data_IF_846507917948
#
_entry.id   IF_846507917948
#
_cell.length_a   1.000
_cell.length_b   1.000
_cell.length_c   1.000
_cell.angle_alpha   90.00
_cell.angle_beta   90.00
_cell.angle_gamma   90.00
#
_symmetry.space_group_name_H-M   'P 1'
#
loop_
_entity.id
_entity.type
_entity.pdbx_description
1 polymer ?
#
# COMPACT_ATOMS: atom_id res chain seq x y z
N UNK A 1 35.85 22.37 12.05
CA UNK A 1 36.72 21.31 11.25
C UNK A 1 35.73 19.93 11.48
N UNK A 2 35.74 19.31 10.75
CA UNK A 2 34.84 17.71 10.85
C UNK A 2 36.08 17.11 10.14
N UNK A 3 36.70 16.54 10.66
CA UNK A 3 37.72 15.17 9.71
C UNK A 3 37.07 14.57 9.54
N UNK A 4 37.43 13.65 7.99
CA UNK A 4 36.49 12.93 7.42
C UNK A 4 36.09 11.83 7.79
N UNK A 5 35.29 11.17 7.96
CA UNK A 5 34.89 9.93 8.86
C UNK A 5 33.63 9.90 10.61
N UNK A 6 34.44 10.88 11.24
CA UNK A 6 33.57 11.23 12.38
C UNK A 6 32.37 12.56 12.36
N UNK A 7 31.83 12.14 13.02
CA UNK A 7 30.01 12.96 12.91
C UNK A 7 29.69 13.22 14.26
N UNK A 8 29.89 14.12 15.07
CA UNK A 8 29.38 14.51 16.43
C UNK A 8 28.20 15.38 16.13
N UNK A 9 27.04 14.05 16.77
CA UNK A 9 25.06 14.63 16.97
C UNK A 9 24.66 14.54 17.93
N UNK A 10 23.24 15.64 18.15
CA UNK A 10 23.47 15.75 19.75
C UNK A 10 22.11 14.47 19.70
N UNK A 11 21.83 13.55 21.14
CA UNK A 11 21.58 12.72 21.42
C UNK A 11 20.30 13.13 22.17
N UNK A 12 18.97 13.01 21.87
CA UNK A 12 17.22 13.58 22.10
C UNK A 12 16.91 12.64 22.98
N UNK A 13 16.17 12.82 23.81
CA UNK A 13 15.87 11.76 24.40
C UNK A 13 13.77 11.94 23.91
N UNK A 14 13.42 10.68 23.69
CA UNK A 14 12.10 10.23 23.23
C UNK A 14 11.13 10.70 24.27
N UNK A 15 11.33 11.42 25.46
CA UNK A 15 10.47 11.80 26.58
C UNK A 15 8.99 11.26 26.79
N UNK A 16 9.29 9.64 26.79
CA UNK A 16 7.90 8.65 26.59
C UNK A 16 8.24 7.23 27.53
N UNK A 17 9.09 8.04 28.39
CA UNK A 17 9.72 6.78 29.65
C UNK A 17 10.57 5.76 29.03
N UNK A 18 10.80 5.33 27.42
CA UNK A 18 11.39 4.23 27.41
C UNK A 18 12.91 3.87 27.53
N UNK A 19 13.15 5.12 27.98
CA UNK A 19 14.72 5.23 27.66
C UNK A 19 15.83 4.69 26.15
N UNK A 20 15.04 5.52 25.66
CA UNK A 20 15.30 5.40 23.94
C UNK A 20 15.86 6.92 24.09
N UNK A 21 17.14 6.55 22.68
CA UNK A 21 17.36 8.21 22.43
C UNK A 21 17.17 8.10 20.78
N UNK A 22 17.25 9.84 20.31
CA UNK A 22 16.48 10.07 18.73
C UNK A 22 18.35 10.79 18.50
N UNK A 23 18.70 10.54 17.86
CA UNK A 23 19.98 10.79 16.74
C UNK A 23 20.01 10.82 15.35
N UNK A 24 19.71 12.37 15.11
CA UNK A 24 19.77 12.90 14.20
C UNK A 24 20.86 12.63 12.99
N UNK A 25 20.95 12.06 12.30
CA UNK A 25 22.34 11.84 11.67
C UNK A 25 21.91 13.14 10.50
N UNK A 26 23.06 13.47 9.53
CA UNK A 26 23.46 14.71 9.04
C UNK A 26 22.94 14.08 7.77
N UNK A 27 22.32 15.13 6.70
CA UNK A 27 21.68 14.27 5.76
C UNK A 27 23.55 14.31 4.96
N UNK A 28 24.36 15.10 4.92
CA UNK A 28 25.36 14.91 3.88
C UNK A 28 26.37 13.74 4.57
N UNK A 29 26.12 13.28 5.53
CA UNK A 29 26.50 11.72 6.40
C UNK A 29 25.31 10.52 5.55
N UNK A 30 24.36 10.77 5.21
CA UNK A 30 23.67 9.71 4.75
C UNK A 30 23.61 10.04 2.85
N UNK A 31 23.84 11.17 2.53
CA UNK A 31 24.64 10.51 1.47
C UNK A 31 25.58 10.41 1.11
N UNK A 32 27.06 10.56 1.70
CA UNK A 32 28.29 9.80 1.82
C UNK A 32 28.03 8.31 1.60
N UNK A 33 27.44 8.19 2.68
CA UNK A 33 26.98 6.07 3.11
C UNK A 33 25.61 5.69 1.81
N UNK A 34 25.25 6.29 1.30
CA UNK A 34 23.95 5.83 0.50
C UNK A 34 22.66 5.65 1.02
N UNK A 35 22.65 5.58 2.38
CA UNK A 35 21.53 5.51 3.16
C UNK A 35 20.49 6.75 3.08
N UNK A 36 19.36 5.58 2.61
CA UNK A 36 18.01 6.07 3.53
C UNK A 36 17.04 5.90 3.95
N UNK A 37 16.21 6.36 4.73
CA UNK A 37 14.99 5.71 5.81
C UNK A 37 14.11 4.02 5.31
N UNK A 38 15.19 3.42 6.07
CA UNK A 38 14.50 1.78 5.65
C UNK A 38 15.67 1.07 5.49
N UNK A 39 17.14 1.48 5.55
CA UNK A 39 18.26 0.92 5.48
C UNK A 39 18.01 0.33 7.01
N UNK A 40 18.63 -1.54 6.81
CA UNK A 40 19.02 -1.96 8.35
C UNK A 40 20.75 -1.21 8.70
N UNK A 41 20.93 -0.76 9.41
CA UNK A 41 22.28 -1.02 10.40
C UNK A 41 22.17 -1.82 11.24
N UNK A 42 23.57 -2.42 11.69
CA UNK A 42 24.17 -2.76 12.90
C UNK A 42 24.82 -1.80 13.59
N UNK A 43 24.60 -1.69 15.26
CA UNK A 43 24.87 -0.72 16.24
C UNK A 43 25.98 -1.60 16.74
N UNK A 44 26.96 -1.15 16.99
CA UNK A 44 28.11 -1.70 17.87
C UNK A 44 29.04 -0.30 18.83
N UNK A 45 29.54 -0.31 20.06
CA UNK A 45 29.44 0.35 20.79
C UNK A 45 31.29 0.04 21.17
N UNK A 46 32.25 0.77 20.59
CA UNK A 46 33.11 0.73 20.75
C UNK A 46 33.76 1.39 21.63
N UNK A 47 33.91 1.45 23.05
CA UNK A 47 34.42 2.68 24.07
C UNK A 47 33.35 4.35 23.82
N UNK A 48 33.70 5.00 24.12
CA UNK A 48 32.42 6.07 23.73
C UNK A 48 32.00 6.14 22.28
N UNK A 49 31.83 5.39 21.51
CA UNK A 49 31.94 5.43 20.10
C UNK A 49 30.72 4.60 19.50
N UNK A 50 29.26 5.17 18.50
CA UNK A 50 29.15 4.47 18.21
C UNK A 50 29.09 4.20 17.09
N UNK A 51 29.49 2.72 16.31
CA UNK A 51 29.80 2.21 15.26
C UNK A 51 28.63 2.06 14.71
N UNK A 52 28.27 2.41 13.29
CA UNK A 52 26.86 2.00 12.64
C UNK A 52 27.58 1.53 11.47
N UNK A 53 27.17 -0.05 10.57
CA UNK A 53 27.72 -0.84 9.76
C UNK A 53 26.23 -1.18 9.06
N UNK A 54 26.50 -1.00 7.94
CA UNK A 54 25.53 -1.09 6.66
C UNK A 54 25.22 -2.79 6.71
N UNK A 55 23.87 -2.97 6.75
CA UNK A 55 23.81 -4.31 6.87
C UNK A 55 23.57 -4.55 5.04
N UNK A 56 24.89 -5.01 4.61
CA UNK A 56 24.85 -5.58 2.79
C UNK A 56 24.29 -7.04 2.91
N UNK A 57 22.91 -7.16 2.88
CA UNK A 57 22.13 -8.45 2.15
C UNK A 57 23.27 -9.04 1.54
N UNK A 58 24.02 -9.92 1.02
CA UNK A 58 24.37 -10.73 -0.27
C UNK A 58 23.24 -11.09 -0.60
N UNK A 59 23.07 -10.87 -2.42
CA UNK A 59 22.64 -10.53 -3.51
C UNK A 59 21.42 -12.09 -3.29
N UNK A 60 20.61 -12.02 -2.79
CA UNK A 60 19.62 -13.04 -3.15
C UNK A 60 18.64 -12.03 -4.29
N UNK A 61 18.50 -11.78 -4.96
CA UNK A 61 18.22 -11.48 -6.07
C UNK A 61 16.69 -10.61 -5.31
N UNK A 62 17.54 -9.02 -5.21
CA UNK A 62 16.24 -8.10 -4.74
C UNK A 62 15.59 -6.85 -5.83
N UNK A 63 14.73 -7.80 -6.45
CA UNK A 63 13.78 -6.88 -7.20
C UNK A 63 13.29 -5.80 -5.96
N UNK A 64 13.61 -5.04 -6.21
CA UNK A 64 13.54 -3.49 -5.62
C UNK A 64 11.88 -4.04 -5.38
N UNK A 65 11.56 -3.74 -4.43
CA UNK A 65 9.99 -3.44 -4.27
C UNK A 65 9.58 -2.19 -3.85
N UNK A 66 9.08 -2.01 -4.96
CA UNK A 66 8.38 -0.14 -4.92
C UNK A 66 7.43 0.08 -3.68
N UNK A 67 8.19 0.48 -2.50
CA UNK A 67 7.38 0.95 -1.47
C UNK A 67 5.71 0.90 -1.52
N UNK A 68 5.33 -0.29 -1.45
CA UNK A 68 3.61 -0.28 -1.27
C UNK A 68 3.07 0.61 -0.17
N UNK A 69 4.22 0.34 1.25
CA UNK A 69 3.78 1.20 2.09
C UNK A 69 4.07 2.86 1.91
N UNK A 70 4.36 3.19 1.24
CA UNK A 70 4.68 4.77 0.84
C UNK A 70 3.45 5.15 -0.09
N UNK A 71 2.53 4.11 -1.35
CA UNK A 71 1.51 4.43 -1.34
C UNK A 71 0.19 4.63 -0.27
N UNK A 72 0.31 3.76 0.80
CA UNK A 72 -0.90 3.54 1.64
C UNK A 72 -0.67 4.73 2.63
N UNK A 73 0.80 5.06 2.90
CA UNK A 73 0.87 6.12 3.77
C UNK A 73 0.42 7.84 2.69
N UNK A 74 0.00 7.68 1.64
CA UNK A 74 0.53 8.66 0.73
C UNK A 74 -1.47 9.46 1.08
N UNK A 75 -1.39 10.88 1.14
CA UNK A 75 -2.77 11.50 1.44
C UNK A 75 -3.54 11.21 0.72
N UNK A 76 -3.27 10.68 -1.04
CA UNK A 76 -4.03 10.66 -2.26
C UNK A 76 -4.70 9.16 -1.92
N UNK A 77 -3.97 8.42 -1.38
CA UNK A 77 -4.68 6.94 -0.89
C UNK A 77 -5.82 6.87 -0.21
N UNK A 78 -5.78 7.27 1.58
CA UNK A 78 -6.12 7.48 1.99
C UNK A 78 -7.76 8.64 1.77
N UNK A 79 -7.50 9.60 1.18
CA UNK A 79 -8.95 10.32 0.50
C UNK A 79 -9.53 9.56 -0.05
N UNK A 80 -9.00 8.80 -1.01
CA UNK A 80 -9.63 8.16 -2.43
C UNK A 80 -10.18 6.41 -1.46
N UNK A 81 -9.61 6.02 -0.40
CA UNK A 81 -10.44 4.87 -0.08
C UNK A 81 -11.54 5.35 0.67
N UNK A 82 -11.52 6.96 1.38
CA UNK A 82 -12.68 7.67 2.10
C UNK A 82 -13.97 7.60 1.07
N UNK A 83 -13.26 8.01 -0.12
CA UNK A 83 -14.49 7.85 -1.12
C UNK A 83 -14.92 6.62 -1.82
N UNK A 84 -14.63 5.76 -1.84
CA UNK A 84 -14.78 4.80 -2.44
C UNK A 84 -15.32 3.72 -1.78
N UNK A 85 -14.96 3.68 -0.11
CA UNK A 85 -15.52 3.11 0.79
C UNK A 85 -15.98 3.29 1.94
N UNK A 86 -16.05 4.83 2.41
CA UNK A 86 -16.52 5.56 3.42
C UNK A 86 -15.46 5.49 4.24
N UNK A 87 -14.36 4.73 4.64
CA UNK A 87 -12.73 5.00 5.04
C UNK A 87 -12.71 5.96 5.72
N UNK A 88 -12.74 6.34 7.11
CA UNK A 88 -11.88 7.59 7.39
C UNK A 88 -10.64 7.95 7.02
N UNK A 89 -9.95 8.65 6.79
CA UNK A 89 -8.53 9.47 6.72
C UNK A 89 -7.77 8.65 7.37
N UNK A 90 -7.87 9.02 8.52
CA UNK A 90 -7.47 8.79 9.98
C UNK A 90 -7.53 7.35 10.28
N UNK A 91 -8.51 6.53 9.87
CA UNK A 91 -8.60 4.87 10.09
C UNK A 91 -7.65 3.97 10.58
N UNK A 92 -7.38 3.43 11.63
CA UNK A 92 -6.31 2.79 12.01
C UNK A 92 -6.45 1.58 11.11
N UNK A 93 -5.69 0.70 10.95
CA UNK A 93 -5.72 -1.01 10.57
C UNK A 93 -7.20 -1.80 11.15
N UNK A 94 -6.88 -1.78 12.60
CA UNK A 94 -7.63 -2.58 13.57
C UNK A 94 -9.08 -1.89 12.95
N UNK A 95 -9.25 -0.17 12.94
CA UNK A 95 -10.86 0.33 12.46
C UNK A 95 -11.12 -0.40 10.97
N UNK A 96 -10.62 -0.20 10.37
CA UNK A 96 -10.39 -0.91 8.76
C UNK A 96 -10.68 -2.50 8.81
N UNK A 97 -9.89 -3.28 9.73
CA UNK A 97 -10.43 -4.43 9.69
C UNK A 97 -11.90 -4.59 10.47
N UNK A 98 -12.29 -3.97 11.25
CA UNK A 98 -13.60 -3.84 12.02
C UNK A 98 -14.97 -3.59 11.08
N UNK A 99 -14.33 -2.56 10.93
CA UNK A 99 -15.96 -2.61 9.54
C UNK A 99 -15.66 -3.55 8.29
N UNK A 100 -14.77 -3.85 8.14
CA UNK A 100 -14.87 -5.12 6.74
C UNK A 100 -15.57 -6.21 7.56
N UNK A 101 -15.32 -6.84 8.67
CA UNK A 101 -15.55 -7.79 9.35
C UNK A 101 -17.41 -7.25 9.38
N UNK A 102 -17.24 -6.40 9.81
CA UNK A 102 -18.68 -6.05 10.28
C UNK A 102 -19.90 -5.71 9.21
N UNK A 103 -19.06 -6.25 7.64
CA UNK A 103 -19.64 -5.58 6.53
C UNK A 103 -19.91 -4.04 5.68
N UNK A 104 -19.40 -3.93 4.78
CA UNK A 104 -19.75 -2.64 4.28
C UNK A 104 -21.12 -2.60 3.97
N UNK A 105 -21.76 -1.28 3.35
CA UNK A 105 -22.68 -1.11 2.88
C UNK A 105 -23.09 -1.56 1.41
N UNK A 106 -24.26 -2.51 1.04
CA UNK A 106 -24.30 -3.23 -0.19
C UNK A 106 -24.36 -1.87 -1.40
N UNK A 107 -25.29 -0.57 -0.83
CA UNK A 107 -24.97 0.63 -1.85
C UNK A 107 -23.87 0.95 -2.31
N UNK A 108 -22.80 0.52 -1.88
CA UNK A 108 -21.47 1.22 -2.32
C UNK A 108 -20.77 0.71 -3.87
N UNK A 109 -21.20 -1.11 -4.15
CA UNK A 109 -21.22 -1.51 -5.27
C UNK A 109 -22.14 -0.88 -6.77
N UNK A 110 -23.40 -0.56 -6.31
CA UNK A 110 -24.14 -0.15 -7.72
C UNK A 110 -23.10 1.63 -7.77
N UNK A 111 -23.01 2.33 -6.57
CA UNK A 111 -22.23 3.32 -6.74
C UNK A 111 -21.39 3.51 -7.31
N UNK A 112 -20.09 2.65 -7.35
CA UNK A 112 -18.60 1.83 -7.39
C UNK A 112 -18.79 2.43 -9.08
N UNK A 113 -20.27 1.48 -9.92
CA UNK A 113 -20.78 0.72 -11.06
C UNK A 113 -21.12 2.20 -11.78
N UNK A 114 -21.86 3.02 -11.21
CA UNK A 114 -22.65 4.21 -11.42
C UNK A 114 -20.76 5.57 -12.35
N UNK A 115 -19.69 5.12 -11.55
CA UNK A 115 -19.04 6.32 -11.61
C UNK A 115 -17.40 5.44 -12.58
N UNK A 116 -18.45 3.80 -13.05
CA UNK A 116 -17.43 2.90 -14.00
C UNK A 116 -15.80 2.39 -13.38
N UNK A 117 -16.51 2.80 -12.06
CA UNK A 117 -14.78 2.44 -11.22
C UNK A 117 -14.82 0.71 -11.37
N UNK A 118 -15.72 -0.24 -11.34
CA UNK A 118 -15.98 -1.53 -11.61
C UNK A 118 -16.91 -1.86 -12.82
N UNK A 119 -16.46 -3.13 -13.49
CA UNK A 119 -17.66 -3.83 -14.11
C UNK A 119 -18.48 -4.88 -13.62
N UNK A 120 -19.85 -5.20 -14.18
CA UNK A 120 -20.52 -6.18 -13.64
C UNK A 120 -20.13 -7.67 -13.97
N UNK A 121 -18.67 -7.72 -14.21
CA UNK A 121 -18.33 -8.89 -14.00
C UNK A 121 -17.28 -8.90 -12.92
N UNK A 122 -17.00 -7.41 -12.64
CA UNK A 122 -15.79 -7.50 -11.35
C UNK A 122 -16.87 -7.63 -9.75
N UNK A 123 -18.33 -7.23 -10.44
CA UNK A 123 -19.58 -7.08 -9.86
C UNK A 123 -19.62 -8.83 -9.25
N UNK A 124 -19.78 -9.41 -9.91
CA UNK A 124 -20.23 -10.73 -10.02
C UNK A 124 -19.59 -11.53 -9.21
N UNK A 125 -18.13 -11.22 -9.30
CA UNK A 125 -17.39 -11.92 -8.43
C UNK A 125 -17.06 -11.30 -6.59
N UNK A 126 -17.78 -10.74 -7.01
CA UNK A 126 -17.79 -10.14 -5.20
C UNK A 126 -19.48 -10.54 -4.54
N UNK A 127 -20.40 -10.09 -5.50
CA UNK A 127 -21.32 -10.78 -5.00
C UNK A 127 -22.37 -10.91 -6.55
N UNK A 128 -23.38 -12.12 -6.69
CA UNK A 128 -24.25 -11.87 -7.92
C UNK A 128 -25.40 -10.62 -7.61
N UNK A 129 -25.48 -10.71 -8.94
CA UNK A 129 -26.55 -9.54 -9.24
C UNK A 129 -28.22 -9.27 -8.71
N UNK A 130 -28.47 -10.32 -8.46
CA UNK A 130 -29.73 -10.93 -7.71
C UNK A 130 -29.42 -10.43 -6.17
N UNK A 131 -28.74 -11.13 -5.56
CA UNK A 131 -28.44 -11.12 -4.03
C UNK A 131 -28.03 -9.39 -4.13
N UNK A 132 -27.17 -9.47 -4.79
CA UNK A 132 -26.88 -7.31 -4.61
C UNK A 132 -28.21 -6.42 -4.72
N UNK A 133 -29.12 -7.18 -5.73
CA UNK A 133 -30.22 -5.81 -5.55
C UNK A 133 -31.24 -6.59 -4.20
N UNK A 134 -31.46 -7.44 -4.00
CA UNK A 134 -32.02 -7.75 -2.69
C UNK A 134 -31.23 -6.95 -1.61
N UNK A 135 -30.12 -7.37 -1.27
CA UNK A 135 -29.40 -6.99 -0.34
C UNK A 135 -29.67 -4.98 -0.34
N UNK A 136 -29.43 -4.20 -1.41
CA UNK A 136 -29.22 -2.67 -1.84
C UNK A 136 -31.41 -2.74 -1.56
N UNK A 137 -31.94 -3.12 -1.88
CA UNK A 137 -33.03 -2.70 -1.65
C UNK A 137 -33.70 -2.56 -0.07
N UNK A 138 -32.77 -3.63 0.70
CA UNK A 138 -33.22 -4.03 1.96
C UNK A 138 -32.37 -3.02 2.92
N UNK A 139 -31.93 -1.98 2.18
CA UNK A 139 -30.43 -1.43 3.07
C UNK A 139 -29.51 -2.22 4.19
N UNK A 140 -29.25 -3.68 3.35
CA UNK A 140 -28.72 -5.02 4.22
C UNK A 140 -26.71 -4.43 3.92
N UNK A 141 -26.00 -5.04 4.65
CA UNK A 141 -24.27 -5.08 4.68
C UNK A 141 -24.36 -6.03 3.56
N UNK A 142 -23.00 -6.10 3.09
CA UNK A 142 -22.08 -7.13 2.36
C UNK A 142 -21.61 -8.13 3.76
N UNK A 143 -21.48 -9.22 3.35
CA UNK A 143 -21.02 -10.29 4.13
C UNK A 143 -18.98 -9.63 4.78
N UNK A 144 -18.82 -10.48 5.48
CA UNK A 144 -17.12 -10.03 5.92
C UNK A 144 -15.98 -10.57 4.63
N UNK A 145 -16.42 -11.70 3.61
CA UNK A 145 -15.78 -11.97 2.60
C UNK A 145 -16.35 -11.16 1.43
N UNK A 146 -17.50 -10.57 1.54
CA UNK A 146 -17.87 -9.47 -0.13
C UNK A 146 -17.00 -8.12 0.17
N UNK A 147 -17.31 -7.92 1.70
CA UNK A 147 -16.21 -6.92 1.94
C UNK A 147 -15.18 -6.86 1.89
N UNK A 148 -14.25 -7.78 2.32
CA UNK A 148 -13.05 -8.07 1.76
C UNK A 148 -12.51 -7.91 0.82
N UNK A 149 -13.55 -8.53 -0.29
CA UNK A 149 -13.55 -8.44 -1.60
C UNK A 149 -13.38 -7.32 -2.57
N UNK A 150 -14.62 -6.27 -2.27
CA UNK A 150 -14.72 -4.71 -2.34
C UNK A 150 -13.21 -4.14 -1.89
N UNK A 151 -13.37 -4.48 -1.06
CA UNK A 151 -11.87 -3.85 -0.13
C UNK A 151 -10.21 -3.78 -0.98
N UNK A 152 -9.87 -5.42 -1.51
CA UNK A 152 -9.06 -5.02 -2.64
C UNK A 152 -9.50 -4.69 -3.38
N UNK A 153 -10.31 -4.84 -4.30
CA UNK A 153 -10.89 -4.22 -5.51
C UNK A 153 -10.45 -2.26 -5.52
N UNK A 154 -11.58 -1.78 -4.56
CA UNK A 154 -11.05 -0.58 -4.18
C UNK A 154 -9.69 0.17 -3.60
N UNK A 155 -8.61 -1.12 -3.25
CA UNK A 155 -7.56 -0.50 -2.59
C UNK A 155 -6.25 -0.87 -4.02
N UNK A 156 -6.45 -1.28 -4.78
CA UNK A 156 -5.93 -1.96 -5.63
C UNK A 156 -6.16 -0.31 -7.18
N UNK A 157 -7.71 0.07 -6.94
CA UNK A 157 -7.62 1.20 -7.98
C UNK A 157 -7.00 2.37 -7.39
N UNK A 158 -7.00 2.68 -5.83
CA UNK A 158 -6.46 3.58 -5.76
C UNK A 158 -4.72 3.68 -5.75
N UNK A 159 -4.61 2.27 -5.62
CA UNK A 159 -2.70 2.34 -5.26
C UNK A 159 -2.19 2.42 -6.98
N UNK A 160 -3.44 1.93 -7.55
CA UNK A 160 -3.37 2.10 -9.16
C UNK A 160 -3.07 3.32 -9.79
N UNK A 161 -3.89 4.29 -9.26
CA UNK A 161 -4.55 5.64 -9.27
C UNK A 161 -3.28 6.57 -8.97
N UNK A 162 -2.82 6.41 -7.62
CA UNK A 162 -1.55 6.73 -7.01
C UNK A 162 -0.28 6.79 -8.43
N UNK A 163 0.24 5.67 -8.72
CA UNK A 163 0.67 5.27 -9.54
C UNK A 163 0.79 5.88 -11.23
N UNK A 164 -0.19 5.87 -11.67
CA UNK A 164 -0.86 6.28 -13.18
C UNK A 164 -1.18 7.99 -13.00
N UNK A 165 -1.68 8.62 -12.65
CA UNK A 165 -2.18 9.56 -11.90
C UNK A 165 -3.26 9.66 -12.43
N UNK A 166 -3.75 8.87 -13.16
CA UNK A 166 -5.54 9.38 -13.34
C UNK A 166 -6.11 8.11 -13.73
N UNK A 167 -7.46 8.08 -12.84
CA UNK A 167 -8.73 6.99 -12.91
C UNK A 167 -8.60 6.56 -14.44
N UNK A 168 -9.14 6.72 -15.61
CA UNK A 168 -9.01 6.13 -16.68
C UNK A 168 -7.78 5.17 -17.06
N UNK A 169 -6.80 5.95 -17.20
CA UNK A 169 -5.13 5.00 -17.24
C UNK A 169 -5.60 4.03 -16.54
N UNK A 170 -5.19 3.58 -15.11
CA UNK A 170 -5.40 2.93 -14.01
C UNK A 170 -6.39 2.19 -14.15
N UNK A 171 -7.79 2.49 -14.04
CA UNK A 171 -8.66 1.54 -14.73
C UNK A 171 -8.49 0.42 -16.24
N UNK A 172 -8.25 1.48 -17.29
CA UNK A 172 -7.56 1.06 -18.53
C UNK A 172 -6.30 -0.46 -18.06
N UNK A 173 -5.52 -0.30 -17.77
CA UNK A 173 -4.63 -0.61 -17.20
C UNK A 173 -5.15 -2.17 -15.96
N UNK A 174 -5.78 -1.92 -15.16
CA UNK A 174 -6.38 -3.40 -14.90
C UNK A 174 -7.15 -3.96 -15.21
N UNK A 175 -8.08 -3.39 -16.08
CA UNK A 175 -8.87 -3.81 -17.24
C UNK A 175 -8.33 -5.09 -17.80
N UNK A 176 -6.90 -5.01 -18.96
CA UNK A 176 -6.18 -5.89 -19.61
C UNK A 176 -5.35 -6.87 -19.52
N UNK A 177 -6.07 -7.78 -20.03
CA UNK A 177 -5.13 -9.06 -19.56
C UNK A 177 -3.88 -8.71 -19.82
N UNK A 178 -2.79 -9.51 -18.68
CA UNK A 178 -1.66 -9.99 -18.57
C UNK A 178 -1.16 -10.81 -18.64
N UNK A 179 0.01 -11.05 -19.63
CA UNK A 179 0.51 -12.78 -19.94
C UNK A 179 0.98 -13.17 -18.43
N UNK A 180 1.58 -12.33 -17.43
CA UNK A 180 2.16 -13.00 -15.93
C UNK A 180 1.01 -13.58 -15.46
N UNK A 181 -0.33 -13.17 -16.00
CA UNK A 181 -1.62 -13.39 -15.23
C UNK A 181 -2.33 -14.82 -15.87
N UNK A 182 -1.58 -15.28 -16.33
CA UNK A 182 -2.02 -16.52 -17.87
C UNK A 182 -3.29 -15.84 -18.99
N UNK A 183 -3.12 -15.02 -19.24
CA UNK A 183 -4.22 -14.29 -19.76
C UNK A 183 -4.83 -13.40 -19.14
N UNK A 184 -5.24 -13.51 -17.89
CA UNK A 184 -6.27 -12.96 -16.84
C UNK A 184 -5.64 -11.44 -16.82
N UNK A 185 -6.90 -10.65 -16.88
CA UNK A 185 -6.84 -8.96 -15.96
C UNK A 185 -6.35 -8.71 -14.45
N UNK A 186 -5.94 -7.60 -14.25
CA UNK A 186 -5.30 -7.73 -12.90
C UNK A 186 -6.52 -7.86 -11.63
N UNK A 187 -7.96 -7.33 -12.18
CA UNK A 187 -8.93 -7.70 -11.52
C UNK A 187 -9.87 -9.17 -11.18
N UNK A 188 -9.65 -9.61 -12.25
CA UNK A 188 -9.87 -10.68 -12.42
C UNK A 188 -8.96 -11.37 -10.91
N UNK A 189 -7.63 -11.12 -10.82
CA UNK A 189 -6.48 -11.80 -10.19
C UNK A 189 -7.32 -11.37 -8.32
N UNK A 190 -8.30 -10.38 -8.24
CA UNK A 190 -8.24 -10.16 -7.09
C UNK A 190 -9.48 -10.62 -6.62
N UNK A 191 -10.00 -11.46 -6.81
CA UNK A 191 -10.45 -12.74 -5.78
C UNK A 191 -9.99 -13.39 -4.49
N UNK A 192 -8.34 -13.34 -4.65
CA UNK A 192 -7.92 -13.88 -3.63
C UNK A 192 -6.38 -13.26 -3.07
N UNK A 193 -6.48 -13.33 -2.01
CA UNK A 193 -5.35 -12.64 -1.30
C UNK A 193 -3.39 -12.84 -2.06
N UNK A 194 -3.60 -13.92 -2.58
CA UNK A 194 -2.25 -14.15 -3.25
C UNK A 194 -2.54 -13.53 -5.17
N UNK A 195 -3.09 -13.53 -5.19
CA UNK A 195 -3.39 -12.80 -6.28
C UNK A 195 -3.50 -11.49 -6.56
N UNK A 196 -3.78 -10.81 -5.34
CA UNK A 196 -3.53 -9.24 -5.28
C UNK A 196 -2.58 -8.21 -5.12
N UNK A 197 -1.14 -9.57 -4.01
CA UNK A 197 0.06 -10.00 -4.12
C UNK A 197 0.37 -9.69 -5.57
N UNK A 198 0.31 -10.30 -6.08
CA UNK A 198 0.68 -10.62 -7.91
C UNK A 198 0.50 -8.80 -8.59
N UNK A 199 -0.60 -8.21 -8.37
CA UNK A 199 -1.13 -7.40 -8.79
C UNK A 199 -0.13 -5.82 -8.48
N UNK A 200 -0.27 -6.09 -7.19
CA UNK A 200 0.65 -5.22 -6.42
C UNK A 200 2.13 -5.40 -6.60
N UNK A 201 2.71 -6.43 -6.88
CA UNK A 201 4.58 -6.50 -7.28
C UNK A 201 4.68 -6.21 -8.94
N UNK A 202 3.51 -6.48 -9.77
CA UNK A 202 3.27 -6.21 -10.99
C UNK A 202 2.93 -4.47 -11.30
N UNK A 203 2.50 -3.60 -10.76
CA UNK A 203 2.04 -2.37 -10.76
C UNK A 203 3.44 -1.54 -10.19
N UNK A 204 4.42 -2.02 -9.26
CA UNK A 204 5.48 -2.01 -8.67
C UNK A 204 6.54 -2.23 -9.79
N UNK A 205 6.24 -3.29 -10.54
CA UNK A 205 7.55 -3.53 -11.57
C UNK A 205 7.02 -2.14 -12.44
N UNK A 206 6.15 -2.06 -12.82
CA UNK A 206 5.74 -1.51 -14.14
C UNK A 206 5.92 0.13 -13.62
N UNK A 207 6.84 1.03 -12.66
CA UNK A 207 7.11 2.05 -12.37
C UNK A 207 8.44 2.09 -12.40
N UNK A 208 9.33 0.87 -11.94
CA UNK A 208 10.56 1.09 -12.23
C UNK A 208 11.07 1.02 -14.01
N UNK A 209 10.11 0.61 -15.06
CA UNK A 209 10.66 0.52 -16.13
C UNK A 209 10.10 1.88 -17.24
N UNK A 210 9.53 2.44 -16.27
CA UNK A 210 8.87 4.20 -16.44
C UNK A 210 10.01 5.05 -16.30
N UNK A 211 11.11 4.76 -15.32
CA UNK A 211 11.99 5.56 -14.64
C UNK A 211 13.43 5.54 -15.30
N UNK A 212 13.52 4.84 -16.39
CA UNK A 212 14.71 4.77 -17.27
C UNK A 212 15.05 5.80 -18.49
#
# INVERSE_FOLDING_TARGET
MNQSGCWKVQAQATNDGSGDVIVDLPAALLNEMGLTIGDDLTINTVGDSIILTPIRKPAQGSHRIPNHSRAQADGNYRSRMKVLLGIPEDATYQHIHEMIDAGLMASIIPAMRDFGLISVEAQDKIIPADALTTKVANCERLTASESDHLFRLAHTIAVAESFFGDTEKALSWLSKPKSRFSGKSPIEMLSTTPGLRQVEDLLAQATEGMSA
#
